data_IF_885511985108
#
_entry.id   IF_885511985108
#
_cell.length_a   1.000
_cell.length_b   1.000
_cell.length_c   1.000
_cell.angle_alpha   90.00
_cell.angle_beta   90.00
_cell.angle_gamma   90.00
#
_symmetry.space_group_name_H-M   'P 1'
#
loop_
_entity.id
_entity.type
_entity.pdbx_description
1 polymer ?
#
# COMPACT_ATOMS: atom_id res chain seq x y z
N UNK A 1 -2.05 -3.88 20.99
CA UNK A 1 -2.27 -5.39 20.41
C UNK A 1 -0.95 -5.76 19.43
N UNK A 2 -0.34 -6.97 19.38
CA UNK A 2 0.42 -7.37 17.95
C UNK A 2 -0.09 -7.39 17.51
N UNK A 3 1.09 -6.59 16.74
CA UNK A 3 0.69 -6.54 14.65
C UNK A 3 0.67 -7.78 13.95
N UNK A 4 0.67 -9.07 14.44
CA UNK A 4 0.18 -10.30 13.83
C UNK A 4 -1.87 -10.59 13.86
N UNK A 5 -1.39 -10.47 15.44
CA UNK A 5 -2.68 -10.32 15.91
C UNK A 5 -3.94 -9.69 14.79
N UNK A 6 -3.21 -8.48 14.77
CA UNK A 6 -3.88 -7.45 14.01
C UNK A 6 -4.17 -7.82 12.60
N UNK A 7 -2.87 -7.93 11.70
CA UNK A 7 -2.98 -8.55 10.51
C UNK A 7 -4.29 -9.83 10.17
N UNK A 8 -4.12 -10.87 10.88
CA UNK A 8 -4.81 -11.76 10.97
C UNK A 8 -6.62 -11.68 11.39
N UNK A 9 -7.18 -10.38 12.07
CA UNK A 9 -8.03 -9.80 12.28
C UNK A 9 -8.57 -9.28 10.79
N UNK A 10 -7.55 -8.59 10.18
CA UNK A 10 -8.00 -7.54 8.73
C UNK A 10 -8.32 -8.83 7.22
N UNK A 11 -7.38 -10.35 7.82
CA UNK A 11 -7.70 -10.68 6.89
C UNK A 11 -9.08 -11.91 7.23
N UNK A 12 -9.07 -11.96 8.50
CA UNK A 12 -10.30 -12.27 8.61
C UNK A 12 -11.79 -11.38 8.01
N UNK A 13 -11.04 -10.18 8.44
CA UNK A 13 -12.78 -9.13 8.06
C UNK A 13 -13.02 -9.05 6.45
N UNK A 14 -11.34 -9.37 5.61
CA UNK A 14 -11.81 -9.26 4.25
C UNK A 14 -12.41 -10.42 3.83
N UNK A 15 -12.33 -11.63 4.51
CA UNK A 15 -12.82 -12.79 4.07
C UNK A 15 -14.17 -12.48 4.22
N UNK A 16 -14.78 -12.54 5.27
CA UNK A 16 -15.99 -11.96 5.51
C UNK A 16 -16.92 -11.12 4.62
N UNK A 17 -15.94 -10.01 4.60
CA UNK A 17 -16.51 -8.77 3.20
C UNK A 17 -17.06 -9.43 2.02
N UNK A 18 -15.88 -10.06 1.40
CA UNK A 18 -15.59 -11.39 0.23
C UNK A 18 -16.96 -12.15 0.34
N UNK A 19 -17.05 -13.30 1.30
CA UNK A 19 -18.64 -14.06 1.44
C UNK A 19 -20.21 -13.11 1.40
N UNK A 20 -19.67 -11.77 1.88
CA UNK A 20 -20.87 -11.47 2.29
C UNK A 20 -21.41 -10.78 0.75
N UNK A 21 -20.15 -10.10 -0.17
CA UNK A 21 -20.35 -9.44 -1.66
C UNK A 21 -21.10 -10.85 -2.23
N UNK A 22 -20.36 -12.13 -2.20
CA UNK A 22 -20.81 -13.37 -2.93
C UNK A 22 -22.14 -13.75 -2.81
N UNK A 23 -22.92 -13.85 -1.81
CA UNK A 23 -23.96 -14.09 -1.25
C UNK A 23 -24.86 -13.15 -1.46
N UNK A 24 -24.50 -11.71 -1.43
CA UNK A 24 -25.38 -10.56 -2.48
C UNK A 24 -25.56 -10.75 -3.84
N UNK A 25 -24.53 -11.03 -4.27
CA UNK A 25 -24.45 -11.23 -6.01
C UNK A 25 -25.35 -12.45 -6.51
N UNK A 26 -25.40 -13.62 -5.77
CA UNK A 26 -26.13 -14.38 -5.68
C UNK A 26 -27.67 -14.78 -5.52
N UNK A 27 -27.62 -14.32 -4.17
CA UNK A 27 -29.49 -13.45 -3.80
C UNK A 27 -30.32 -12.48 -4.65
N UNK A 28 -29.42 -11.50 -5.20
CA UNK A 28 -30.41 -10.44 -5.65
C UNK A 28 -30.59 -11.40 -6.94
N UNK A 29 -30.35 -11.42 -7.95
CA UNK A 29 -30.46 -12.45 -9.31
C UNK A 29 -31.75 -13.45 -8.77
N UNK A 30 -31.85 -14.24 -8.10
CA UNK A 30 -32.56 -15.41 -7.32
C UNK A 30 -33.93 -14.93 -7.30
N UNK A 31 -33.70 -13.32 -6.18
CA UNK A 31 -34.67 -12.87 -5.52
C UNK A 31 -35.75 -11.92 -6.72
N UNK A 32 -35.55 -11.42 -7.72
CA UNK A 32 -36.07 -11.43 -9.11
C UNK A 32 -36.49 -12.26 -9.33
N UNK A 33 -35.99 -13.27 -9.91
CA UNK A 33 -36.51 -14.21 -10.21
C UNK A 33 -37.71 -15.07 -10.33
N UNK A 34 -37.84 -14.55 -8.57
CA UNK A 34 -38.74 -15.73 -7.76
C UNK A 34 -39.92 -14.77 -7.32
N UNK A 35 -39.93 -13.75 -7.46
CA UNK A 35 -40.72 -12.25 -7.59
C UNK A 35 -41.42 -12.04 -8.76
N UNK A 36 -41.21 -12.33 -9.73
CA UNK A 36 -41.62 -12.47 -11.48
C UNK A 36 -41.04 -11.29 -11.95
N UNK A 37 -40.61 -10.19 -11.17
CA UNK A 37 -40.01 -8.54 -11.91
C UNK A 37 -39.07 -8.77 -13.00
N UNK A 38 -39.52 -9.67 -13.95
CA UNK A 38 -38.59 -9.95 -14.97
C UNK A 38 -38.75 -8.91 -16.37
N UNK A 39 -39.21 -7.27 -16.07
CA UNK A 39 -38.78 -6.31 -16.73
C UNK A 39 -37.83 -5.99 -16.99
N UNK A 40 -37.36 -5.10 -17.91
CA UNK A 40 -36.33 -4.53 -18.74
C UNK A 40 -35.86 -3.46 -17.64
N UNK A 41 -36.44 -2.78 -16.79
CA UNK A 41 -36.33 -1.94 -15.74
C UNK A 41 -35.65 -2.88 -14.76
N UNK A 42 -36.19 -3.60 -14.00
CA UNK A 42 -36.08 -4.27 -12.84
C UNK A 42 -34.14 -4.94 -13.21
N UNK A 43 -34.41 -5.36 -14.57
CA UNK A 43 -32.86 -6.22 -14.80
C UNK A 43 -32.28 -4.84 -15.09
N UNK A 44 -32.40 -4.08 -15.69
CA UNK A 44 -31.10 -3.12 -16.01
C UNK A 44 -30.55 -2.50 -14.24
N UNK A 45 -31.47 -2.67 -13.52
CA UNK A 45 -31.10 -2.12 -12.22
C UNK A 45 -30.53 -3.14 -11.36
N UNK A 46 -30.95 -4.47 -11.72
CA UNK A 46 -30.16 -6.08 -11.19
C UNK A 46 -28.79 -5.42 -11.82
N UNK A 47 -28.86 -5.36 -12.98
CA UNK A 47 -27.22 -5.39 -13.66
C UNK A 47 -26.27 -4.30 -12.99
N UNK A 48 -27.20 -2.84 -12.81
CA UNK A 48 -26.28 -1.77 -12.43
C UNK A 48 -25.92 -2.00 -11.05
N UNK A 49 -26.61 -3.13 -10.01
CA UNK A 49 -25.86 -3.48 -8.08
C UNK A 49 -24.63 -4.30 -8.74
N UNK A 50 -25.40 -5.23 -9.49
CA UNK A 50 -24.19 -6.21 -9.60
C UNK A 50 -22.87 -5.97 -10.18
N UNK A 51 -22.95 -4.65 -11.26
CA UNK A 51 -21.71 -3.97 -11.50
C UNK A 51 -20.66 -3.53 -10.53
N UNK A 52 -21.84 -2.58 -9.97
CA UNK A 52 -21.25 -2.18 -8.62
C UNK A 52 -20.73 -2.92 -7.32
N UNK A 53 -20.92 -4.07 -7.01
CA UNK A 53 -20.62 -4.86 -6.22
C UNK A 53 -19.43 -5.45 -6.59
N UNK A 54 -18.92 -5.62 -8.08
CA UNK A 54 -18.11 -6.06 -8.84
C UNK A 54 -16.63 -5.48 -9.15
N UNK A 55 -17.23 -3.64 -8.88
CA UNK A 55 -16.44 -2.75 -8.45
C UNK A 55 -15.66 -2.78 -7.00
N UNK A 56 -16.86 -2.83 -5.72
CA UNK A 56 -16.51 -2.82 -4.69
C UNK A 56 -15.38 -3.93 -4.43
N UNK A 57 -15.54 -4.54 -4.63
CA UNK A 57 -14.75 -6.26 -4.83
C UNK A 57 -13.49 -5.86 -4.99
N UNK A 58 -12.84 -4.99 -6.67
CA UNK A 58 -12.16 -5.18 -7.07
C UNK A 58 -11.17 -4.11 -6.52
N UNK A 59 -12.14 -3.33 -6.17
CA UNK A 59 -11.20 -2.28 -5.16
C UNK A 59 -10.31 -2.40 -3.86
N UNK A 60 -11.47 -3.04 -3.45
CA UNK A 60 -10.42 -3.52 -1.82
C UNK A 60 -9.53 -4.66 -2.59
N UNK A 61 -9.96 -5.56 -2.97
CA UNK A 61 -8.87 -6.34 -3.66
C UNK A 61 -7.63 -5.61 -3.45
N UNK A 62 -7.92 -4.43 -4.45
CA UNK A 62 -6.65 -3.71 -5.32
C UNK A 62 -5.89 -3.31 -3.83
N UNK A 63 -6.56 -2.30 -2.97
CA UNK A 63 -6.21 -2.05 -1.99
C UNK A 63 -5.45 -2.77 -0.64
N UNK A 64 -5.89 -4.28 -0.62
CA UNK A 64 -5.17 -4.70 0.14
C UNK A 64 -4.04 -5.96 -0.72
N UNK A 65 -3.82 -5.49 -1.92
CA UNK A 65 -2.71 -6.23 -2.48
C UNK A 65 -1.49 -5.98 -2.11
N UNK A 66 -0.61 -6.53 -2.04
CA UNK A 66 0.63 -6.29 -1.77
C UNK A 66 1.45 -6.86 -2.00
N UNK A 67 2.08 -7.61 -2.77
CA UNK A 67 3.30 -8.34 -2.71
C UNK A 67 4.91 -7.96 -2.80
N UNK A 68 5.77 -8.16 -1.96
CA UNK A 68 7.04 -8.10 -1.82
C UNK A 68 8.04 -9.46 -1.66
N UNK A 69 9.17 -8.72 -2.28
CA UNK A 69 10.48 -9.69 -1.83
C UNK A 69 11.56 -8.98 -1.68
N UNK A 70 12.63 -9.33 -0.76
CA UNK A 70 14.07 -8.89 -0.65
C UNK A 70 15.24 -10.13 -0.94
N UNK A 71 15.94 -9.41 -2.36
CA UNK A 71 16.92 -10.92 -2.28
C UNK A 71 18.16 -9.95 -3.24
N UNK A 72 19.35 -10.69 -2.93
CA UNK A 72 20.75 -9.67 -3.87
C UNK A 72 20.36 -8.46 -3.48
N UNK A 73 20.47 -7.41 -2.45
CA UNK A 73 19.96 -6.05 -2.07
C UNK A 73 18.93 -5.62 -2.94
N UNK A 74 18.17 -6.01 -3.33
CA UNK A 74 17.35 -5.56 -4.49
C UNK A 74 15.44 -5.67 -3.66
N UNK A 75 14.91 -5.03 -3.59
CA UNK A 75 13.72 -4.50 -2.78
C UNK A 75 12.57 -5.10 -4.17
N UNK A 76 11.64 -5.93 -4.22
CA UNK A 76 10.62 -5.75 -5.67
C UNK A 76 9.37 -6.00 -4.43
N UNK A 77 8.70 -5.06 -5.45
CA UNK A 77 6.90 -5.18 -4.30
C UNK A 77 5.99 -4.81 -5.73
N UNK A 78 5.04 -5.10 -5.59
CA UNK A 78 4.00 -5.07 -6.09
C UNK A 78 2.86 -4.27 -5.33
N UNK A 79 2.41 -2.88 -5.54
CA UNK A 79 1.71 -2.46 -5.18
C UNK A 79 -0.23 -2.22 -5.46
N UNK A 80 -0.53 -3.07 -5.05
CA UNK A 80 -1.50 -3.61 -6.16
C UNK A 80 -1.74 -4.59 -7.03
N UNK A 81 -3.16 -5.14 -7.40
CA UNK A 81 -3.43 -6.01 -8.83
C UNK A 81 -3.08 -5.39 -10.09
N UNK A 82 -3.23 -4.45 -10.65
CA UNK A 82 -2.75 -3.39 -12.07
C UNK A 82 -1.64 -3.12 -12.05
N UNK A 83 -0.84 -2.61 -11.18
CA UNK A 83 0.71 -2.42 -10.91
C UNK A 83 1.78 -2.89 -11.38
N UNK A 84 2.72 -2.18 -11.95
CA UNK A 84 3.90 -3.21 -12.43
C UNK A 84 4.91 -3.47 -11.28
N UNK A 85 5.48 -4.23 -11.48
CA UNK A 85 6.69 -4.72 -10.40
C UNK A 85 7.78 -3.37 -10.60
N UNK A 86 7.71 -3.31 -8.94
CA UNK A 86 9.04 -1.56 -8.64
C UNK A 86 10.28 -2.26 -7.88
N UNK A 87 11.12 -2.19 -8.64
CA UNK A 87 12.24 -2.85 -8.07
C UNK A 87 13.48 -1.35 -7.56
N UNK A 88 13.71 -1.40 -6.46
CA UNK A 88 14.68 -0.81 -5.54
C UNK A 88 15.77 -1.27 -5.03
N UNK A 89 16.80 -0.62 -5.66
CA UNK A 89 18.39 -1.26 -4.70
C UNK A 89 18.60 -0.56 -3.49
N UNK A 90 18.89 -1.73 -2.64
CA UNK A 90 18.86 -0.80 -0.58
C UNK A 90 19.74 -0.48 -0.45
N UNK A 91 20.86 -0.18 -1.30
CA UNK A 91 22.48 0.40 -0.72
C UNK A 91 22.02 1.79 -1.23
N UNK A 92 21.48 1.88 -2.22
CA UNK A 92 20.85 3.51 -2.78
C UNK A 92 19.44 4.05 -2.36
N UNK A 93 19.29 3.65 -1.40
CA UNK A 93 18.07 3.86 -0.89
C UNK A 93 18.36 5.05 0.44
N UNK A 94 18.73 6.28 0.63
CA UNK A 94 19.11 7.62 1.14
C UNK A 94 17.98 7.91 2.52
N UNK A 95 16.60 7.64 2.11
CA UNK A 95 15.62 8.07 2.91
C UNK A 95 14.51 6.88 3.44
N UNK A 96 13.99 6.54 4.14
CA UNK A 96 12.83 5.99 4.66
C UNK A 96 11.55 6.46 5.58
N UNK A 97 10.33 7.31 4.93
CA UNK A 97 9.39 8.05 5.81
C UNK A 97 8.44 6.70 5.86
N UNK A 98 7.47 7.04 7.18
CA UNK A 98 5.99 7.12 7.11
C UNK A 98 5.72 8.18 7.98
N UNK A 99 4.32 8.31 6.98
CA UNK A 99 3.52 9.53 7.21
C UNK A 99 1.80 8.83 7.65
N UNK A 100 1.34 9.08 8.53
CA UNK A 100 0.43 8.31 9.08
C UNK A 100 -0.77 9.11 8.45
N UNK A 101 -1.91 8.04 7.77
CA UNK A 101 -2.97 8.15 7.21
C UNK A 101 -4.53 8.11 8.04
N UNK A 102 -5.50 8.69 8.00
CA UNK A 102 -6.73 8.07 8.81
C UNK A 102 -6.73 6.64 8.94
N UNK A 103 -6.79 5.52 8.54
CA UNK A 103 -6.60 4.30 8.84
C UNK A 103 -5.60 3.51 8.60
N UNK A 104 -4.40 3.85 7.94
CA UNK A 104 -3.29 3.55 7.70
C UNK A 104 -1.83 4.36 7.74
N UNK A 105 -1.14 3.76 7.24
CA UNK A 105 0.40 4.74 6.90
C UNK A 105 0.51 4.39 5.31
N UNK A 106 1.55 5.56 4.69
CA UNK A 106 2.00 5.01 3.91
C UNK A 106 3.98 5.29 3.93
N UNK A 107 3.94 4.47 3.23
CA UNK A 107 5.63 4.12 3.21
C UNK A 107 6.45 5.22 2.56
N UNK A 108 7.17 5.95 2.55
CA UNK A 108 7.71 6.72 1.77
C UNK A 108 9.50 6.41 1.57
N UNK A 109 9.93 5.88 0.09
CA UNK A 109 11.04 5.51 -0.19
C UNK A 109 11.87 6.20 -1.12
N UNK A 110 13.21 6.98 -0.32
CA UNK A 110 13.46 7.71 -1.38
C UNK A 110 15.10 7.38 -1.61
N UNK A 111 15.50 7.08 -2.84
CA UNK A 111 16.43 6.94 -3.58
C UNK A 111 17.36 7.75 -4.17
N UNK A 112 18.65 7.27 -4.71
CA UNK A 112 19.44 8.15 -5.60
C UNK A 112 19.59 7.64 -6.87
N UNK A 113 19.14 6.54 -7.11
CA UNK A 113 18.99 5.90 -8.51
C UNK A 113 17.62 5.05 -8.99
N UNK A 114 17.61 5.66 -10.17
CA UNK A 114 16.04 5.22 -10.89
C UNK A 114 17.16 3.91 -11.29
N UNK A 115 16.69 2.22 -10.75
CA UNK A 115 16.77 1.28 -11.64
C UNK A 115 15.56 0.50 -12.02
N UNK A 116 15.53 0.89 -13.37
CA UNK A 116 14.46 0.05 -14.12
C UNK A 116 12.94 0.09 -13.97
N UNK A 117 12.34 0.92 -12.99
CA UNK A 117 11.20 0.82 -12.22
C UNK A 117 10.69 2.72 -12.53
N UNK A 118 9.69 2.36 -13.70
CA UNK A 118 8.76 3.50 -14.04
C UNK A 118 7.78 4.14 -12.81
N UNK A 119 7.64 3.45 -11.43
CA UNK A 119 7.26 4.01 -10.45
C UNK A 119 7.84 5.25 -9.71
N UNK A 120 9.00 5.38 -10.15
CA UNK A 120 9.85 5.99 -9.34
C UNK A 120 9.72 7.58 -10.30
N UNK A 121 9.44 8.63 -9.10
CA UNK A 121 9.50 9.82 -9.55
C UNK A 121 10.31 11.01 -9.43
N UNK A 122 10.93 11.79 -9.84
CA UNK A 122 11.90 12.46 -9.21
C UNK A 122 11.15 13.41 -8.47
N UNK A 123 12.07 13.82 -7.30
CA UNK A 123 11.64 15.14 -5.86
C UNK A 123 11.41 16.53 -6.80
N UNK A 124 10.28 16.67 -7.01
CA UNK A 124 9.89 17.96 -6.86
C UNK A 124 9.05 18.99 -6.55
N UNK A 125 8.17 20.20 -6.78
CA UNK A 125 7.30 21.50 -6.10
C UNK A 125 6.41 20.03 -5.22
N UNK A 126 6.12 19.49 -6.10
CA UNK A 126 4.44 18.36 -5.63
C UNK A 126 4.95 17.51 -4.48
N UNK A 127 6.30 16.90 -4.25
CA UNK A 127 6.29 16.12 -3.61
C UNK A 127 6.56 16.83 -2.13
N UNK A 128 7.61 18.22 -2.62
CA UNK A 128 7.67 19.16 -1.07
C UNK A 128 6.08 19.36 -0.46
N UNK A 129 4.68 19.87 -1.75
CA UNK A 129 3.72 20.45 -0.74
C UNK A 129 3.43 19.39 -0.34
N UNK A 130 3.46 17.99 -0.61
CA UNK A 130 2.21 17.01 -0.49
C UNK A 130 3.02 16.23 1.21
N UNK A 131 4.06 15.81 1.18
CA UNK A 131 5.04 15.24 2.49
C UNK A 131 5.37 16.35 2.98
N UNK A 132 5.14 16.89 3.62
CA UNK A 132 6.48 18.04 4.52
C UNK A 132 7.49 17.69 5.26
N UNK A 133 6.95 16.65 6.66
CA UNK A 133 7.96 16.09 6.91
C UNK A 133 8.92 15.48 6.12
N UNK A 134 8.77 14.67 5.26
CA UNK A 134 9.62 14.15 5.03
C UNK A 134 10.45 14.97 3.63
N UNK A 135 9.72 16.24 3.35
CA UNK A 135 10.80 16.99 3.04
C UNK A 135 11.73 17.65 3.46
N UNK A 136 11.36 17.85 4.43
CA UNK A 136 12.26 18.38 5.79
C UNK A 136 13.59 17.81 5.50
N UNK A 137 13.73 16.37 5.88
CA UNK A 137 14.22 15.44 6.03
C UNK A 137 15.45 15.05 4.82
N UNK A 138 14.45 15.43 3.58
CA UNK A 138 15.25 15.15 2.17
C UNK A 138 16.29 16.29 1.93
N UNK A 139 15.65 17.57 2.72
CA UNK A 139 16.74 18.72 2.40
C UNK A 139 17.67 18.55 2.74
N UNK A 140 17.55 18.16 4.14
CA UNK A 140 19.15 17.82 5.32
C UNK A 140 20.31 16.61 4.37
N UNK A 141 19.50 16.23 3.79
CA UNK A 141 20.31 14.91 3.11
C UNK A 141 20.73 15.54 1.91
N UNK A 142 19.71 16.27 1.14
CA UNK A 142 20.32 16.96 0.00
C UNK A 142 21.08 18.21 -0.07
N UNK A 143 21.47 18.56 1.05
CA UNK A 143 22.68 19.56 1.61
C UNK A 143 24.03 19.16 1.86
N UNK A 144 23.98 17.85 2.45
CA UNK A 144 25.08 16.91 2.65
C UNK A 144 25.85 15.94 1.30
N UNK A 145 24.53 16.03 0.34
CA UNK A 145 24.95 15.65 -1.03
C UNK A 145 23.91 16.39 -2.48
N UNK A 146 24.71 17.75 -2.62
CA UNK A 146 23.49 18.34 -3.30
C UNK A 146 24.31 17.86 -4.81
N UNK A 147 25.22 17.34 -5.13
CA UNK A 147 25.01 16.61 -6.68
C UNK A 147 24.09 15.28 -7.09
N UNK A 148 24.02 14.78 -5.86
CA UNK A 148 23.08 13.40 -5.98
C UNK A 148 21.50 13.92 -6.70
N UNK A 149 20.82 13.27 -7.52
CA UNK A 149 19.60 13.36 -7.81
C UNK A 149 18.74 12.56 -7.40
N UNK A 150 17.74 12.69 -6.50
CA UNK A 150 17.04 11.85 -5.90
C UNK A 150 15.61 11.90 -6.38
N UNK A 151 14.93 10.54 -6.03
CA UNK A 151 13.88 9.62 -6.80
C UNK A 151 12.85 9.75 -5.17
N UNK A 152 11.85 9.42 -5.62
CA UNK A 152 10.59 9.02 -4.52
C UNK A 152 9.76 8.04 -4.91
N UNK A 153 9.53 6.83 -4.29
CA UNK A 153 8.19 5.96 -4.54
C UNK A 153 7.86 5.64 -3.18
N UNK A 154 6.17 5.92 -2.92
CA UNK A 154 5.40 5.53 -2.38
C UNK A 154 4.65 4.10 -2.35
N UNK A 155 4.67 3.84 -1.44
CA UNK A 155 3.86 1.52 -0.97
C UNK A 155 2.17 2.85 -0.08
N UNK A 156 1.19 2.37 -1.11
CA UNK A 156 0.18 3.25 -0.41
C UNK A 156 -0.89 2.05 0.11
N UNK A 157 -0.71 0.80 -0.21
CA UNK A 157 -1.70 -0.18 -0.53
C UNK A 157 -0.79 -0.95 0.29
N UNK A 158 -1.66 -2.15 1.00
CA UNK A 158 -1.52 -3.37 1.45
C UNK A 158 -2.14 -3.59 3.06
N UNK A 159 -2.54 -2.62 3.56
CA UNK A 159 -3.31 -2.42 4.87
C UNK A 159 -2.19 -2.86 5.66
N UNK A 160 -2.50 -3.46 6.74
CA UNK A 160 -1.58 -3.80 8.15
C UNK A 160 -0.23 -4.40 7.23
N UNK A 161 -0.33 -5.30 6.43
CA UNK A 161 1.10 -5.62 5.38
C UNK A 161 2.63 -4.90 5.46
N UNK A 162 2.05 -3.64 5.33
CA UNK A 162 2.67 -2.43 5.37
C UNK A 162 4.02 -2.45 6.37
N UNK A 163 3.49 -2.72 7.63
CA UNK A 163 4.06 -2.86 8.47
C UNK A 163 5.39 -4.00 8.71
N UNK A 164 4.81 -5.60 7.99
CA UNK A 164 6.21 -6.28 7.46
C UNK A 164 6.78 -5.79 6.21
N UNK A 165 6.70 -5.67 5.13
CA UNK A 165 7.48 -4.79 4.21
C UNK A 165 8.77 -3.80 4.76
N UNK A 166 7.90 -2.89 5.48
CA UNK A 166 8.17 -1.86 6.61
C UNK A 166 9.94 -2.40 7.44
N UNK A 167 9.52 -3.66 8.09
CA UNK A 167 10.63 -4.32 8.29
C UNK A 167 11.60 -4.72 7.92
N UNK A 168 11.09 -5.32 6.75
CA UNK A 168 12.08 -5.72 5.25
C UNK A 168 13.01 -5.16 4.84
N UNK A 169 12.43 -3.67 4.62
CA UNK A 169 12.85 -2.35 4.31
C UNK A 169 14.25 -1.98 5.77
N UNK A 170 13.79 -2.49 6.60
CA UNK A 170 15.06 -1.89 7.77
C UNK A 170 16.38 -3.06 7.65
N UNK A 171 15.67 -4.04 7.90
CA UNK A 171 16.83 -4.96 7.64
C UNK A 171 18.04 -5.13 6.51
N UNK A 172 17.72 -5.26 5.32
CA UNK A 172 18.22 -5.00 3.86
C UNK A 172 18.80 -3.78 3.52
N UNK A 173 18.14 -2.20 3.94
CA UNK A 173 18.45 -1.09 3.41
C UNK A 173 19.10 -0.29 4.84
N UNK A 174 20.78 -0.86 5.33
CA UNK A 174 21.04 -0.89 6.11
C UNK A 174 21.95 0.76 6.07
N UNK A 175 22.02 1.46 4.63
CA UNK A 175 22.54 2.65 4.47
C UNK A 175 21.59 3.69 4.47
N UNK A 176 20.08 3.84 4.55
CA UNK A 176 18.88 4.17 4.65
C UNK A 176 18.93 5.04 6.16
N UNK A 177 18.47 6.31 5.79
CA UNK A 177 18.16 7.15 7.50
C UNK A 177 16.63 6.87 7.26
N UNK A 178 16.14 6.51 8.79
CA UNK A 178 14.99 6.38 9.16
C UNK A 178 14.31 7.59 9.91
N UNK A 179 13.20 8.33 9.59
CA UNK A 179 12.45 9.35 10.38
C UNK A 179 12.18 8.18 11.90
N UNK A 180 12.14 9.31 12.45
CA UNK A 180 11.70 8.91 14.03
C UNK A 180 10.12 8.26 13.76
N UNK A 181 9.22 8.72 12.82
CA UNK A 181 7.47 7.91 13.04
C UNK A 181 8.13 6.63 12.16
N UNK A 182 9.20 6.84 11.40
CA UNK A 182 9.49 5.18 10.64
C UNK A 182 9.76 4.47 11.92
N UNK A 183 10.74 4.77 12.67
CA UNK A 183 11.64 4.14 13.30
C UNK A 183 10.18 3.38 14.63
N UNK A 184 9.72 4.33 15.17
CA UNK A 184 8.30 3.73 15.87
C UNK A 184 7.18 2.76 15.09
N UNK A 185 7.24 2.72 14.06
CA UNK A 185 6.34 1.95 13.12
C UNK A 185 7.11 0.83 12.69
N UNK A 186 8.48 0.54 12.81
CA UNK A 186 9.06 -0.55 12.89
C UNK A 186 9.21 -1.37 13.99
N UNK A 187 9.48 -0.29 15.43
CA UNK A 187 8.82 -1.34 16.72
C UNK A 187 7.93 -1.91 16.85
N UNK A 188 6.88 -1.44 16.45
CA UNK A 188 5.52 -1.80 16.04
C UNK A 188 5.21 -2.98 15.26
N UNK A 189 5.86 -2.77 13.71
CA UNK A 189 6.15 -4.26 13.01
C UNK A 189 6.88 -5.21 13.60
N UNK A 190 7.84 -5.39 14.79
CA UNK A 190 8.69 -5.85 15.38
C UNK A 190 7.71 -6.64 17.04
N UNK A 191 6.59 -5.66 17.24
CA UNK A 191 6.36 -6.52 18.06
C UNK A 191 6.85 -5.82 19.69
N UNK A 192 7.79 -4.57 19.38
CA UNK A 192 8.42 -4.15 20.81
C UNK A 192 7.73 -2.99 21.40
N UNK A 193 6.35 -2.61 20.63
CA UNK A 193 5.53 -1.52 21.24
C UNK A 193 3.88 -2.24 20.55
N UNK A 194 3.19 -1.83 21.06
CA UNK A 194 1.56 -2.21 20.71
C UNK A 194 1.39 -1.35 19.82
N UNK A 195 0.33 -1.76 18.57
CA UNK A 195 -0.68 -0.88 17.97
C UNK A 195 -1.90 -0.37 18.80
#
# INVERSE_FOLDING_TARGET
MNIYKAIKREKKFLKKFYILMIVLAITLPIILLLTGLTNTFYLSYLLFIEFLIFVAVINKMNYYKLDYSCSNNKLRFKNGLLSKESVILCDKVALVHTEKMEEDMDIIIITTVNFKNKSLKPIGSIFLKRYPLASEEYKRIKELQPENIYYYQVIRRGGLKKYMILDTIYKNCVRATYTDECIQNIKIARGQTLV
#
